data_IF_177212672958
#
_entry.id   IF_177212672958
#
_cell.length_a   1.000
_cell.length_b   1.000
_cell.length_c   1.000
_cell.angle_alpha   90.00
_cell.angle_beta   90.00
_cell.angle_gamma   90.00
#
_symmetry.space_group_name_H-M   'P 1'
#
loop_
_entity.id
_entity.type
_entity.pdbx_description
1 polymer ?
#
# COMPACT_ATOMS: atom_id res chain seq x y z
N UNK A 1 -18.39 4.38 10.53
CA UNK A 1 -17.88 5.18 9.65
C UNK A 1 -16.16 4.84 9.32
N UNK A 2 -15.44 4.05 9.36
CA UNK A 2 -14.40 3.39 8.91
C UNK A 2 -13.83 4.34 7.56
N UNK A 3 -13.31 5.44 7.75
CA UNK A 3 -12.43 5.83 6.26
C UNK A 3 -11.07 4.59 5.93
N UNK A 4 -11.02 4.39 4.78
CA UNK A 4 -9.84 3.46 4.78
C UNK A 4 -8.62 3.93 5.00
N UNK A 5 -8.22 5.07 4.95
CA UNK A 5 -6.92 6.06 5.75
C UNK A 5 -6.77 5.60 7.30
N UNK A 6 -8.31 5.91 7.98
CA UNK A 6 -8.21 5.41 9.53
C UNK A 6 -7.70 3.71 9.54
N UNK A 7 -8.02 2.82 8.56
CA UNK A 7 -7.23 1.63 8.65
C UNK A 7 -6.09 1.55 8.61
N UNK A 8 -5.30 2.15 7.40
CA UNK A 8 -3.56 2.31 7.14
C UNK A 8 -2.96 2.75 8.40
N UNK A 9 -3.79 4.02 8.83
CA UNK A 9 -2.38 4.51 10.23
C UNK A 9 -2.43 3.20 11.31
N UNK A 10 -4.20 2.89 11.62
CA UNK A 10 -4.20 1.44 12.56
C UNK A 10 -3.60 0.31 12.51
N UNK A 11 -3.48 -0.11 10.87
CA UNK A 11 -2.27 -1.38 11.17
C UNK A 11 -0.90 -0.71 11.44
N UNK A 12 -0.38 0.61 10.76
CA UNK A 12 0.69 1.03 10.95
C UNK A 12 0.91 0.71 12.54
N UNK A 13 0.26 1.46 13.35
CA UNK A 13 0.28 1.87 14.84
C UNK A 13 0.42 0.07 15.61
N UNK A 14 -0.44 -0.42 14.85
CA UNK A 14 -0.32 -2.12 15.39
C UNK A 14 0.75 -2.52 14.72
N UNK A 15 1.46 -2.99 13.89
CA UNK A 15 2.91 -3.23 13.41
C UNK A 15 3.61 -2.63 13.94
N UNK A 16 3.78 -1.37 14.61
CA UNK A 16 4.95 -0.87 15.06
C UNK A 16 5.28 -1.67 16.67
N UNK A 17 3.20 -1.55 16.90
CA UNK A 17 3.56 -1.90 18.30
C UNK A 17 4.11 -3.02 18.74
N UNK A 18 3.50 -4.24 17.91
CA UNK A 18 4.50 -5.80 18.20
C UNK A 18 4.92 -5.95 17.83
N UNK A 19 6.38 -4.54 16.63
CA UNK A 19 7.35 -4.52 16.67
C UNK A 19 8.25 -4.62 17.61
N UNK A 20 7.95 -3.73 18.85
CA UNK A 20 8.71 -2.92 19.99
C UNK A 20 8.16 -3.99 20.93
N UNK A 21 7.54 -4.73 20.73
CA UNK A 21 6.99 -5.56 21.84
C UNK A 21 7.93 -6.95 22.05
N UNK A 22 7.50 -7.35 20.51
CA UNK A 22 7.74 -8.95 20.00
C UNK A 22 9.73 -8.90 19.94
N UNK A 23 10.21 -7.77 18.80
CA UNK A 23 11.54 -7.54 18.18
C UNK A 23 12.27 -6.92 19.32
N UNK A 24 11.77 -5.39 20.36
CA UNK A 24 12.54 -3.98 20.40
C UNK A 24 12.74 -2.90 19.37
N UNK A 25 13.01 -2.26 20.59
CA UNK A 25 13.62 -1.43 19.75
C UNK A 25 14.66 -0.80 18.87
N UNK A 26 15.96 -1.57 19.03
CA UNK A 26 16.91 -1.41 17.78
C UNK A 26 16.23 -2.74 16.79
N UNK A 27 15.96 -3.87 16.95
CA UNK A 27 15.16 -4.55 15.60
C UNK A 27 14.21 -3.85 14.93
N UNK A 28 13.32 -3.26 15.25
CA UNK A 28 12.70 -2.14 15.41
C UNK A 28 13.15 -1.14 14.12
N UNK A 29 14.13 0.06 15.15
CA UNK A 29 14.73 0.53 13.95
C UNK A 29 15.28 0.22 12.82
N UNK A 30 15.98 -0.85 13.12
CA UNK A 30 16.72 -1.64 12.24
C UNK A 30 15.81 -1.45 10.31
N UNK A 31 14.50 -2.73 11.04
CA UNK A 31 13.63 -2.91 9.74
C UNK A 31 13.19 -1.89 9.20
N UNK A 32 12.71 -0.52 9.93
CA UNK A 32 12.13 0.38 9.57
C UNK A 32 13.01 1.31 8.19
N UNK A 33 14.87 1.10 8.61
CA UNK A 33 16.05 1.95 7.96
C UNK A 33 16.04 0.90 6.99
N UNK A 34 15.83 -0.01 6.85
CA UNK A 34 16.12 -1.21 5.58
C UNK A 34 15.29 -0.97 4.74
N UNK A 35 14.39 -1.05 4.97
CA UNK A 35 12.70 -0.39 4.03
C UNK A 35 12.52 1.02 3.36
N UNK A 36 13.31 1.99 4.16
CA UNK A 36 12.96 3.19 4.01
C UNK A 36 12.74 3.98 2.46
N UNK A 37 13.76 2.77 1.26
CA UNK A 37 14.00 3.15 -0.04
C UNK A 37 12.37 2.79 -0.87
N UNK A 38 11.74 1.75 -0.04
CA UNK A 38 10.43 1.54 -0.69
C UNK A 38 9.51 3.10 -0.30
N UNK A 39 9.66 3.49 0.71
CA UNK A 39 9.14 5.06 0.67
C UNK A 39 9.60 6.13 0.27
N UNK A 40 10.73 6.36 -0.42
CA UNK A 40 11.44 7.00 -1.30
C UNK A 40 10.84 6.29 -2.57
N UNK A 41 9.91 5.37 -2.74
CA UNK A 41 9.44 5.02 -4.11
C UNK A 41 7.90 5.50 -4.26
N UNK A 42 7.75 6.25 -3.11
CA UNK A 42 6.27 6.54 -3.42
C UNK A 42 6.29 7.91 -3.90
N UNK A 43 7.20 8.88 -3.90
CA UNK A 43 7.59 9.81 -4.20
C UNK A 43 7.25 10.08 -5.61
N UNK A 44 7.99 9.17 -6.96
CA UNK A 44 7.40 9.45 -7.90
C UNK A 44 5.80 9.10 -8.41
N UNK A 45 5.58 8.39 -7.42
CA UNK A 45 3.83 7.87 -7.81
C UNK A 45 3.24 9.03 -7.44
N UNK A 46 3.29 9.81 -5.99
CA UNK A 46 2.51 10.53 -5.20
C UNK A 46 2.75 12.07 -6.45
N UNK A 47 3.67 12.03 -7.45
CA UNK A 47 3.78 13.33 -8.41
C UNK A 47 3.37 13.11 -9.57
N UNK A 48 2.96 11.63 -9.97
CA UNK A 48 1.90 11.41 -11.08
C UNK A 48 1.07 11.26 -10.87
N UNK A 49 0.44 10.91 -9.77
CA UNK A 49 -1.22 11.25 -9.19
C UNK A 49 -1.51 12.76 -8.79
N UNK A 50 -0.46 13.64 -8.12
CA UNK A 50 -0.84 14.76 -8.57
C UNK A 50 -1.00 15.62 -9.45
N UNK A 51 0.17 15.12 -10.60
CA UNK A 51 -0.53 15.73 -12.22
C UNK A 51 -1.42 15.48 -12.68
N UNK A 52 -1.50 14.13 -12.30
CA UNK A 52 -3.68 13.77 -13.27
C UNK A 52 -4.59 14.37 -12.63
N UNK A 53 -4.67 14.52 -11.49
CA UNK A 53 -5.46 15.06 -10.39
C UNK A 53 -5.26 16.47 -10.73
N UNK A 54 -4.14 17.13 -10.64
CA UNK A 54 -4.43 18.60 -11.29
C UNK A 54 -5.20 19.17 -12.59
N UNK A 55 -4.49 17.95 -13.73
CA UNK A 55 -5.20 18.43 -14.74
C UNK A 55 -6.83 18.12 -15.11
N UNK A 56 -6.51 17.30 -14.25
CA UNK A 56 -8.36 16.65 -14.34
C UNK A 56 -9.23 17.62 -13.34
N UNK A 57 -8.89 18.61 -12.40
CA UNK A 57 -9.53 19.16 -11.73
C UNK A 57 -11.05 19.34 -11.69
N UNK A 58 -11.12 20.20 -13.01
CA UNK A 58 -12.51 20.46 -13.33
C UNK A 58 -13.26 19.68 -14.28
N UNK A 59 -13.15 18.52 -14.25
CA UNK A 59 -13.34 18.00 -14.98
C UNK A 59 -14.40 16.31 -14.17
N UNK A 60 -15.22 16.05 -14.45
CA UNK A 60 -16.38 14.77 -13.69
C UNK A 60 -15.04 13.47 -14.02
N UNK A 61 -14.93 12.90 -12.75
CA UNK A 61 -14.03 11.41 -12.85
C UNK A 61 -14.62 10.51 -12.74
N UNK A 62 -14.91 9.30 -13.81
CA UNK A 62 -15.31 8.42 -13.93
C UNK A 62 -14.38 7.14 -12.86
N UNK A 63 -14.89 6.16 -12.44
CA UNK A 63 -14.24 5.04 -11.33
C UNK A 63 -14.15 4.36 -12.48
N UNK A 64 -13.22 4.02 -12.71
CA UNK A 64 -12.42 2.66 -13.78
C UNK A 64 -12.67 1.57 -12.78
N UNK A 65 -12.44 1.86 -12.06
CA UNK A 65 -12.04 0.74 -11.07
C UNK A 65 -12.85 0.14 -9.71
N UNK A 66 -13.98 0.72 -10.37
CA UNK A 66 -16.28 0.61 -9.37
C UNK A 66 -15.84 -1.29 -9.51
N UNK A 67 -15.32 -1.87 -10.46
CA UNK A 67 -15.76 -3.39 -10.65
C UNK A 67 -14.32 -4.17 -10.00
N UNK A 68 -13.40 -3.76 -9.35
CA UNK A 68 -12.71 -4.91 -8.81
C UNK A 68 -12.95 -4.90 -7.59
N UNK A 69 -13.81 -6.29 -7.45
CA UNK A 69 -13.94 -6.74 -6.31
C UNK A 69 -13.04 -7.68 -5.67
N UNK A 70 -12.18 -6.94 -5.05
CA UNK A 70 -10.84 -8.21 -4.34
C UNK A 70 -12.14 -8.30 -3.26
N UNK A 71 -12.72 -9.51 -3.24
CA UNK A 71 -13.19 -9.97 -1.92
C UNK A 71 -12.07 -9.67 -0.84
N UNK A 72 -12.61 -9.83 0.39
CA UNK A 72 -12.08 -10.01 1.46
C UNK A 72 -11.65 -11.40 2.06
N UNK A 73 -12.24 -12.59 1.62
CA UNK A 73 -11.81 -13.81 1.36
C UNK A 73 -10.36 -13.98 0.47
N UNK A 74 -10.52 -13.73 -0.53
CA UNK A 74 -8.94 -13.47 -1.21
C UNK A 74 -7.54 -13.19 -0.82
N UNK A 75 -8.19 -11.92 -0.47
CA UNK A 75 -7.34 -11.13 0.68
C UNK A 75 -6.81 -11.99 1.73
N UNK A 76 -7.21 -12.19 2.62
CA UNK A 76 -7.16 -12.74 3.54
C UNK A 76 -6.18 -14.29 3.46
N UNK A 77 -6.72 -15.02 2.10
CA UNK A 77 -6.43 -16.22 1.32
C UNK A 77 -4.81 -15.87 1.48
N UNK A 78 -4.69 -14.46 0.66
CA UNK A 78 -3.39 -14.49 0.03
C UNK A 78 -2.55 -14.25 0.71
N UNK A 79 -3.14 -13.19 2.13
CA UNK A 79 -2.07 -12.87 3.25
C UNK A 79 -1.76 -14.24 4.03
N UNK A 80 -2.80 -14.86 4.23
CA UNK A 80 -1.86 -16.07 5.11
C UNK A 80 -1.17 -17.16 4.68
N UNK A 81 -1.78 -17.23 2.95
CA UNK A 81 -0.16 -18.26 1.98
C UNK A 81 0.98 -17.38 1.94
N UNK A 82 0.98 -15.98 2.46
CA UNK A 82 2.59 -15.38 2.48
C UNK A 82 2.76 -15.56 3.70
N UNK A 83 2.11 -15.43 4.97
CA UNK A 83 2.63 -15.60 6.29
C UNK A 83 3.53 -16.94 6.27
N UNK A 84 2.67 -17.91 5.83
CA UNK A 84 2.94 -19.59 5.34
C UNK A 84 4.61 -19.20 4.79
N UNK A 85 4.72 -18.69 3.77
CA UNK A 85 5.93 -18.89 2.70
C UNK A 85 6.88 -18.13 3.76
N UNK A 86 6.73 -16.94 4.39
CA UNK A 86 7.74 -16.28 4.99
C UNK A 86 7.96 -16.97 6.57
N UNK A 87 7.23 -17.23 6.56
CA UNK A 87 7.84 -18.32 7.98
C UNK A 87 8.86 -18.84 7.68
N UNK A 88 9.01 -19.97 6.54
CA UNK A 88 10.00 -20.85 5.99
C UNK A 88 11.08 -20.08 5.78
N UNK A 89 10.75 -18.75 4.97
CA UNK A 89 12.05 -18.19 4.08
C UNK A 89 13.01 -17.44 4.68
N UNK A 90 12.05 -17.00 5.76
CA UNK A 90 12.71 -15.51 6.85
C UNK A 90 13.24 -16.43 7.72
N UNK A 91 13.20 -17.66 7.92
CA UNK A 91 13.91 -17.88 9.47
C UNK A 91 13.07 -17.81 10.74
N UNK A 92 11.86 -18.35 10.24
CA UNK A 92 10.49 -18.38 11.34
C UNK A 92 9.85 -17.68 11.26
N UNK A 93 9.03 -17.36 12.63
CA UNK A 93 8.44 -15.89 13.35
C UNK A 93 9.02 -14.60 13.39
N UNK A 94 9.93 -14.61 13.74
CA UNK A 94 10.37 -13.25 13.76
C UNK A 94 11.20 -12.82 11.99
N UNK A 95 11.05 -13.26 11.48
CA UNK A 95 11.26 -12.91 10.07
C UNK A 95 10.50 -12.71 9.05
N UNK A 96 9.57 -13.81 9.80
CA UNK A 96 8.06 -13.64 9.19
C UNK A 96 6.97 -12.07 9.88
N UNK A 97 7.26 -11.74 10.76
CA UNK A 97 6.71 -10.57 11.36
C UNK A 97 7.43 -9.54 10.87
N UNK A 98 8.55 -9.66 10.89
CA UNK A 98 9.83 -8.16 10.30
C UNK A 98 8.99 -7.93 8.75
N UNK A 99 8.64 -8.65 8.06
CA UNK A 99 7.99 -8.71 6.55
C UNK A 99 7.19 -7.54 6.71
N UNK A 100 6.27 -7.64 8.12
CA UNK A 100 4.82 -6.41 7.92
C UNK A 100 4.88 -5.51 7.27
N UNK A 101 5.77 -4.69 7.65
CA UNK A 101 6.16 -3.34 7.74
C UNK A 101 6.65 -3.43 5.86
N UNK A 102 7.19 -4.26 5.14
CA UNK A 102 7.06 -3.90 3.74
C UNK A 102 6.35 -4.23 3.01
N UNK A 103 5.47 -5.00 3.46
CA UNK A 103 3.48 -5.68 3.07
C UNK A 103 2.98 -4.39 3.08
N UNK A 104 3.13 -3.57 4.43
CA UNK A 104 2.05 -2.19 4.21
C UNK A 104 2.67 -0.89 3.94
N UNK A 105 3.77 -1.07 3.44
CA UNK A 105 4.35 0.46 2.19
C UNK A 105 3.74 -0.39 0.85
N UNK A 106 3.90 -1.35 0.53
CA UNK A 106 3.73 -2.63 -1.01
C UNK A 106 1.56 -1.49 -1.53
N UNK A 107 1.05 -2.29 0.23
CA UNK A 107 0.06 -1.80 0.40
C UNK A 107 -0.23 -0.58 0.29
N UNK A 108 0.22 0.59 0.15
CA UNK A 108 0.24 1.81 -0.22
C UNK A 108 0.64 2.17 -1.17
N UNK A 109 1.45 1.27 -2.08
CA UNK A 109 2.14 2.05 -3.50
C UNK A 109 0.89 1.51 -4.27
N UNK A 110 0.30 0.00 -4.26
CA UNK A 110 -0.73 -0.66 -4.85
C UNK A 110 -1.81 0.47 -4.62
N UNK A 111 -2.34 1.20 -3.70
CA UNK A 111 -3.36 1.84 -3.73
C UNK A 111 -3.16 3.69 -4.55
N UNK A 112 -1.75 3.70 -3.94
CA UNK A 112 -1.63 5.09 -4.73
C UNK A 112 -1.60 5.06 -6.35
N UNK A 113 -0.94 3.99 -6.60
CA UNK A 113 -1.13 3.28 -8.37
C UNK A 113 -2.51 3.13 -9.02
N UNK A 114 -2.62 2.43 -8.31
CA UNK A 114 -4.66 2.22 -8.49
C UNK A 114 -5.67 3.49 -8.48
N UNK A 115 -5.22 4.79 -7.93
CA UNK A 115 -5.70 6.13 -8.28
C UNK A 115 -4.75 6.24 -9.22
N UNK A 116 -3.76 7.04 -9.33
CA UNK A 116 -3.41 7.43 -10.53
C UNK A 116 -3.74 6.36 -11.85
N UNK A 117 -3.75 5.15 -12.23
CA UNK A 117 -4.13 4.92 -13.03
C UNK A 117 -5.52 5.67 -13.35
N UNK A 118 -6.72 5.26 -12.20
CA UNK A 118 -7.95 5.79 -12.75
C UNK A 118 -8.04 6.97 -12.98
N UNK A 119 -7.14 8.04 -13.17
CA UNK A 119 -6.49 9.44 -13.09
C UNK A 119 -6.23 9.53 -14.69
N UNK A 120 -5.49 8.65 -14.84
CA UNK A 120 -4.49 8.28 -16.26
C UNK A 120 -5.67 8.07 -17.60
N UNK A 121 -6.48 7.19 -17.01
CA UNK A 121 -7.25 6.69 -17.87
C UNK A 121 -8.42 7.74 -18.29
N UNK A 122 -8.94 8.50 -16.97
CA UNK A 122 -9.90 10.01 -17.60
C UNK A 122 -9.30 10.70 -18.12
N UNK A 123 -7.95 11.03 -18.06
CA UNK A 123 -6.43 11.73 -18.69
C UNK A 123 -7.20 11.73 -20.57
N UNK A 124 -6.64 10.55 -20.38
CA UNK A 124 -6.83 9.43 -21.98
C UNK A 124 -8.11 9.82 -22.62
N UNK A 125 -9.21 9.72 -21.85
CA UNK A 125 -10.29 9.90 -22.82
C UNK A 125 -10.73 11.53 -23.07
N UNK A 126 -10.52 12.56 -22.04
CA UNK A 126 -10.05 13.78 -22.23
C UNK A 126 -9.36 14.05 -23.51
N UNK A 127 -8.21 13.36 -23.78
CA UNK A 127 -7.75 13.91 -24.97
C UNK A 127 -7.90 12.73 -26.36
N UNK A 128 -8.87 12.08 -26.28
CA UNK A 128 -9.12 11.57 -27.56
C UNK A 128 -11.11 12.24 -27.80
N UNK A 129 -11.03 13.11 -26.94
CA UNK A 129 -12.68 14.22 -26.90
C UNK A 129 -11.99 15.30 -27.36
N UNK A 130 -10.83 15.51 -27.40
CA UNK A 130 -10.40 17.03 -28.17
C UNK A 130 -9.88 16.64 -29.35
#
# INVERSE_FOLDING_TARGET
MNKPINLFALTFIAIIAVYLFVLGENKTIQILKEDYLYIVGLIPIAFAFLYFKYKLKDYEIINFNKNSDISLKSTVLFFLAFQVYDYYSEGGFIGMISQWFIYWIMGIIALLLMETINYYKNYELLQKTK
#
